data_IF_098755686970
#
_entry.id   IF_098755686970
#
_cell.length_a   1.000
_cell.length_b   1.000
_cell.length_c   1.000
_cell.angle_alpha   90.00
_cell.angle_beta   90.00
_cell.angle_gamma   90.00
#
_symmetry.space_group_name_H-M   'P 1'
#
loop_
_entity.id
_entity.type
_entity.pdbx_description
1 polymer ?
#
# COMPACT_ATOMS: atom_id res chain seq x y z
N UNK A 1 -63.87 2.93 8.28
CA UNK A 1 -62.69 3.92 7.76
C UNK A 1 -61.64 3.03 7.44
N UNK A 2 -61.46 2.47 6.29
CA UNK A 2 -60.63 1.37 6.09
C UNK A 2 -59.19 2.73 5.51
N UNK A 3 -58.42 2.89 6.01
CA UNK A 3 -56.69 2.85 5.98
C UNK A 3 -56.37 3.11 4.70
N UNK A 4 -56.57 3.23 3.05
CA UNK A 4 -56.16 3.24 2.30
C UNK A 4 -54.66 3.34 2.35
N UNK A 5 -53.23 2.31 2.36
CA UNK A 5 -51.96 2.43 2.22
C UNK A 5 -51.94 2.52 0.94
N UNK A 6 -51.05 3.95 0.81
CA UNK A 6 -50.53 4.64 -0.59
C UNK A 6 -49.71 3.95 -1.37
N UNK A 7 -50.15 3.26 -2.16
CA UNK A 7 -48.58 2.40 -2.99
C UNK A 7 -47.63 2.71 -3.06
N UNK A 8 -47.28 4.04 -2.67
CA UNK A 8 -46.09 4.78 -2.36
C UNK A 8 -45.21 4.20 -1.69
N UNK A 9 -45.68 3.80 -0.08
CA UNK A 9 -44.93 2.77 0.95
C UNK A 9 -44.78 1.88 0.39
N UNK A 10 -45.25 0.91 0.12
CA UNK A 10 -45.23 -0.10 -0.42
C UNK A 10 -43.60 -0.54 -1.48
N UNK A 11 -43.88 0.53 -2.74
CA UNK A 11 -42.73 0.51 -3.01
C UNK A 11 -41.24 1.20 -2.71
N UNK A 12 -41.83 2.08 -1.67
CA UNK A 12 -40.22 2.37 -1.21
C UNK A 12 -39.29 1.48 -0.23
N UNK A 13 -40.74 -0.01 0.60
CA UNK A 13 -40.09 -0.55 1.65
C UNK A 13 -39.80 -1.58 0.79
N UNK A 14 -40.19 -2.06 -0.61
CA UNK A 14 -39.54 -2.72 -1.63
C UNK A 14 -38.22 -2.34 -2.13
N UNK A 15 -38.05 -1.28 -2.21
CA UNK A 15 -37.01 -0.30 -3.19
C UNK A 15 -35.93 -0.22 -1.53
N UNK A 16 -36.10 0.06 -0.51
CA UNK A 16 -35.31 -0.31 0.82
C UNK A 16 -34.45 -2.01 1.03
N UNK A 17 -35.91 -2.78 1.09
CA UNK A 17 -35.62 -3.64 1.27
C UNK A 17 -34.75 -4.28 0.34
N UNK A 18 -34.81 -4.60 -0.86
CA UNK A 18 -33.64 -4.70 -2.19
C UNK A 18 -32.59 -4.12 -2.05
N UNK A 19 -32.46 -2.94 -1.43
CA UNK A 19 -31.07 -2.08 -1.44
C UNK A 19 -30.54 -2.75 0.02
N UNK A 20 -30.92 -3.07 1.02
CA UNK A 20 -30.57 -3.71 2.07
C UNK A 20 -30.41 -5.39 2.00
N UNK A 21 -30.86 -6.01 1.20
CA UNK A 21 -30.64 -7.05 1.16
C UNK A 21 -29.32 -7.59 -0.48
N UNK A 22 -29.41 -6.48 -1.29
CA UNK A 22 -27.90 -6.38 -1.94
C UNK A 22 -26.30 -5.75 -1.74
N UNK A 23 -27.00 -4.98 -0.06
CA UNK A 23 -25.49 -4.43 0.51
C UNK A 23 -25.41 -5.60 1.14
N UNK A 24 -26.56 -6.30 1.99
CA UNK A 24 -26.37 -7.17 3.51
C UNK A 24 -25.61 -8.63 2.75
N UNK A 25 -26.01 -9.14 1.99
CA UNK A 25 -25.88 -10.22 1.07
C UNK A 25 -24.64 -10.37 1.01
N UNK A 26 -23.60 -9.53 0.31
CA UNK A 26 -22.58 -9.76 -0.02
C UNK A 26 -21.36 -9.76 0.87
N UNK A 27 -21.48 -9.00 2.33
CA UNK A 27 -21.18 -8.35 2.99
C UNK A 27 -21.37 -10.21 3.74
N UNK A 28 -22.62 -10.15 4.71
CA UNK A 28 -22.45 -11.56 5.11
C UNK A 28 -21.67 -13.15 4.09
N UNK A 29 -22.01 -12.86 2.72
CA UNK A 29 -21.31 -13.96 2.14
C UNK A 29 -19.72 -13.47 2.05
N UNK A 30 -18.76 -12.75 2.48
CA UNK A 30 -18.20 -12.11 2.48
C UNK A 30 -17.37 -12.41 3.61
N UNK A 31 -18.03 -12.31 4.91
CA UNK A 31 -17.65 -12.56 6.09
C UNK A 31 -17.75 -14.22 6.54
N UNK A 32 -18.57 -14.77 5.79
CA UNK A 32 -18.54 -16.40 5.94
C UNK A 32 -17.77 -16.85 5.32
N UNK A 33 -17.23 -16.35 3.84
CA UNK A 33 -15.91 -16.68 3.37
C UNK A 33 -15.24 -16.39 3.94
N UNK A 34 -14.96 -15.46 4.74
CA UNK A 34 -13.64 -15.21 5.08
C UNK A 34 -13.45 -16.34 6.41
N UNK A 35 -14.54 -16.22 7.31
CA UNK A 35 -14.24 -17.19 8.43
C UNK A 35 -14.48 -18.88 8.01
N UNK A 36 -14.59 -19.26 6.86
CA UNK A 36 -14.30 -20.60 6.31
C UNK A 36 -12.87 -20.67 5.88
N UNK A 37 -12.66 -19.51 5.48
CA UNK A 37 -11.20 -19.80 4.69
C UNK A 37 -9.95 -20.41 4.98
N UNK A 38 -9.69 -20.25 6.90
CA UNK A 38 -8.86 -21.27 7.23
C UNK A 38 -9.29 -22.71 7.16
N UNK A 39 -11.05 -22.52 7.08
CA UNK A 39 -11.52 -24.32 7.19
C UNK A 39 -11.58 -24.82 5.80
N UNK A 40 -11.23 -24.49 4.76
CA UNK A 40 -10.95 -24.82 3.20
C UNK A 40 -9.77 -25.49 3.49
N UNK A 41 -9.61 -26.65 2.54
CA UNK A 41 -8.30 -27.60 2.70
C UNK A 41 -7.18 -26.86 1.91
N UNK A 42 -6.15 -26.31 2.53
CA UNK A 42 -5.37 -26.12 1.26
C UNK A 42 -5.30 -27.33 0.25
N UNK A 43 -4.89 -28.50 0.47
CA UNK A 43 -4.88 -29.30 -0.36
C UNK A 43 -5.98 -29.43 -1.88
N UNK A 44 -7.28 -29.10 -1.53
CA UNK A 44 -7.71 -28.32 -2.30
C UNK A 44 -7.56 -27.55 -3.42
N UNK A 45 -6.85 -26.60 -2.70
CA UNK A 45 -6.34 -25.07 -3.31
C UNK A 45 -5.15 -25.16 -4.01
N UNK A 46 -4.04 -25.51 -3.64
CA UNK A 46 -2.95 -25.68 -3.95
C UNK A 46 -2.67 -26.41 -5.33
N UNK A 47 -3.21 -27.64 -5.54
CA UNK A 47 -3.33 -27.98 -7.16
C UNK A 47 -3.37 -27.16 -8.13
N UNK A 48 -4.95 -26.38 -7.49
CA UNK A 48 -5.19 -25.45 -9.06
C UNK A 48 -4.62 -24.12 -9.06
N UNK A 49 -4.06 -23.30 -7.19
CA UNK A 49 -3.57 -22.75 -7.86
C UNK A 49 -1.88 -22.76 -7.83
N UNK A 50 -1.39 -24.11 -7.56
CA UNK A 50 0.35 -24.43 -8.38
C UNK A 50 0.19 -25.15 -9.84
N UNK A 51 -0.75 -25.08 -10.35
CA UNK A 51 -0.64 -25.51 -12.01
C UNK A 51 -0.06 -24.43 -12.74
N UNK A 52 0.73 -24.44 -12.75
CA UNK A 52 1.67 -23.42 -13.31
C UNK A 52 1.97 -22.73 -13.24
N UNK A 53 2.47 -20.94 -13.76
CA UNK A 53 2.86 -19.96 -12.95
C UNK A 53 1.83 -19.02 -12.94
N UNK A 54 1.28 -19.58 -11.34
CA UNK A 54 0.61 -19.00 -10.86
C UNK A 54 -0.70 -19.30 -10.95
N UNK A 55 -1.48 -20.22 -11.99
CA UNK A 55 -2.20 -20.59 -12.76
C UNK A 55 -2.74 -20.01 -14.03
N UNK A 56 -1.40 -19.36 -14.45
CA UNK A 56 -1.31 -18.76 -15.81
C UNK A 56 -0.97 -19.87 -17.02
N UNK A 57 -0.97 -20.80 -16.99
CA UNK A 57 -0.69 -21.77 -17.93
C UNK A 57 -1.44 -21.91 -19.03
N UNK A 58 -2.83 -21.85 -19.03
CA UNK A 58 -3.89 -22.15 -20.12
C UNK A 58 -3.58 -20.85 -20.92
N UNK A 59 -3.05 -19.67 -20.55
CA UNK A 59 -3.45 -18.00 -21.44
C UNK A 59 -2.70 -18.68 -23.10
N UNK A 60 -3.40 -18.41 -24.21
CA UNK A 60 -3.08 -18.60 -25.46
C UNK A 60 -2.36 -17.66 -26.06
N UNK A 61 -2.06 -16.58 -25.30
CA UNK A 61 -0.93 -15.64 -26.02
C UNK A 61 -0.18 -14.93 -24.49
N UNK A 62 0.69 -15.39 -23.22
CA UNK A 62 1.62 -14.62 -22.80
C UNK A 62 2.15 -13.01 -22.63
N UNK A 63 1.31 -12.46 -21.82
CA UNK A 63 1.72 -11.15 -22.11
C UNK A 63 2.88 -10.96 -21.85
N UNK A 64 3.97 -9.83 -22.47
CA UNK A 64 4.94 -9.24 -21.93
C UNK A 64 4.88 -9.11 -20.49
N UNK A 65 6.33 -9.59 -19.67
CA UNK A 65 6.08 -9.51 -18.70
C UNK A 65 7.95 -8.47 -18.28
N UNK A 66 7.83 -7.90 -17.21
CA UNK A 66 8.89 -6.81 -16.92
C UNK A 66 10.34 -7.85 -15.99
N UNK A 67 11.25 -8.47 -16.67
CA UNK A 67 12.00 -9.26 -15.80
C UNK A 67 13.29 -8.67 -15.35
N UNK A 68 14.23 -8.95 -14.46
CA UNK A 68 15.74 -8.62 -14.02
C UNK A 68 16.18 -9.80 -13.57
N UNK A 69 17.24 -10.10 -14.44
CA UNK A 69 18.45 -10.83 -14.07
C UNK A 69 19.07 -9.87 -12.78
N UNK A 70 18.75 -10.67 -11.58
CA UNK A 70 19.86 -10.25 -10.29
C UNK A 70 21.52 -10.77 -10.24
N UNK A 71 21.79 -11.44 -11.32
CA UNK A 71 22.45 -12.06 -11.22
C UNK A 71 24.03 -10.95 -11.50
N UNK A 72 24.91 -10.87 -10.49
CA UNK A 72 26.38 -9.99 -10.99
C UNK A 72 25.93 -8.57 -9.73
N UNK A 73 25.22 -8.44 -9.10
CA UNK A 73 24.63 -7.67 -7.69
C UNK A 73 25.06 -8.19 -6.65
N UNK A 74 25.76 -7.20 -5.89
CA UNK A 74 25.76 -7.18 -4.85
C UNK A 74 24.69 -7.24 -3.84
N UNK A 75 24.17 -5.92 -3.87
CA UNK A 75 22.96 -5.53 -3.48
C UNK A 75 22.21 -4.79 -4.27
N UNK A 76 21.38 -4.25 -3.72
CA UNK A 76 20.35 -3.32 -4.52
C UNK A 76 20.90 -2.41 -5.26
N UNK A 77 21.39 -0.98 -4.04
CA UNK A 77 22.68 -0.80 -4.52
C UNK A 77 23.05 -0.66 -5.83
N UNK A 78 24.17 -1.38 -6.01
CA UNK A 78 24.86 -2.11 -7.07
C UNK A 78 23.85 -1.92 -8.23
N UNK A 79 22.24 -2.57 -8.24
CA UNK A 79 21.75 -2.66 -9.19
C UNK A 79 21.12 -1.18 -9.32
N UNK A 80 20.67 -0.30 -8.62
CA UNK A 80 20.37 0.97 -8.70
C UNK A 80 21.09 2.47 -9.26
N UNK A 81 22.57 2.28 -8.81
CA UNK A 81 23.73 2.99 -9.39
C UNK A 81 23.72 3.26 -10.79
N UNK A 82 24.06 2.25 -11.60
CA UNK A 82 24.07 2.63 -12.90
C UNK A 82 22.82 2.89 -13.44
N UNK A 83 21.59 3.16 -13.02
CA UNK A 83 20.41 3.46 -13.53
C UNK A 83 20.39 4.46 -14.25
N UNK A 84 19.88 5.48 -14.95
CA UNK A 84 19.59 6.90 -15.91
C UNK A 84 19.00 7.73 -14.36
N UNK A 85 19.62 8.91 -14.27
CA UNK A 85 18.97 10.06 -13.05
C UNK A 85 18.59 10.38 -12.39
N UNK A 86 16.78 9.30 -12.85
CA UNK A 86 15.78 10.06 -12.81
C UNK A 86 15.48 8.81 -11.70
N UNK A 87 15.30 7.48 -12.26
CA UNK A 87 14.74 6.16 -11.71
C UNK A 87 16.00 6.06 -10.15
N UNK A 88 17.46 6.27 -10.79
CA UNK A 88 18.18 6.14 -9.60
C UNK A 88 17.87 6.73 -8.80
N UNK A 89 17.63 8.52 -8.44
CA UNK A 89 17.47 8.99 -7.41
C UNK A 89 16.07 9.03 -6.64
N UNK A 90 15.00 8.44 -7.43
CA UNK A 90 14.09 8.18 -7.32
C UNK A 90 14.26 6.67 -6.07
N UNK A 91 15.01 5.65 -6.36
CA UNK A 91 15.40 5.14 -5.42
C UNK A 91 16.48 5.05 -4.13
N UNK A 92 17.45 5.71 -4.48
CA UNK A 92 18.19 5.98 -3.63
C UNK A 92 18.20 7.24 -2.82
N UNK A 93 16.96 8.34 -2.94
CA UNK A 93 16.85 8.81 -1.96
C UNK A 93 14.88 9.35 -1.85
N UNK A 94 14.67 9.19 -2.84
CA UNK A 94 13.03 9.58 -2.47
C UNK A 94 12.48 8.88 -1.93
N UNK A 95 12.41 7.25 -2.02
CA UNK A 95 11.89 6.45 -1.46
C UNK A 95 11.85 6.80 0.13
N UNK A 96 13.40 7.01 1.22
CA UNK A 96 13.93 7.13 2.39
C UNK A 96 13.74 8.45 2.39
N UNK A 97 13.36 9.47 1.69
CA UNK A 97 12.66 10.92 2.33
C UNK A 97 11.29 10.75 2.39
N UNK A 98 10.96 9.95 1.77
CA UNK A 98 8.91 9.76 1.99
C UNK A 98 8.86 9.05 3.15
N UNK A 99 9.59 7.55 3.52
CA UNK A 99 9.74 7.45 4.36
C UNK A 99 9.68 7.65 5.80
N UNK A 100 10.64 8.63 6.02
CA UNK A 100 11.22 9.78 7.12
C UNK A 100 10.19 10.48 6.73
N UNK A 101 9.61 11.36 6.42
CA UNK A 101 8.36 12.30 6.03
C UNK A 101 7.23 11.75 6.69
N UNK A 102 6.86 10.43 6.05
CA UNK A 102 5.35 9.71 6.43
C UNK A 102 5.79 9.20 7.90
N UNK A 103 6.61 9.15 8.65
CA UNK A 103 6.95 8.18 9.01
C UNK A 103 6.19 6.46 8.93
N UNK A 104 6.57 6.54 7.81
CA UNK A 104 6.57 4.69 7.55
C UNK A 104 7.39 3.90 8.41
N UNK A 105 6.58 3.05 8.80
CA UNK A 105 7.93 1.82 9.25
C UNK A 105 6.66 0.28 8.24
N UNK A 106 7.69 -0.84 7.97
CA UNK A 106 7.69 -1.50 6.93
C UNK A 106 7.82 -3.16 7.93
N UNK A 107 6.62 -3.73 7.97
CA UNK A 107 6.25 -5.12 8.51
C UNK A 107 6.34 -6.46 7.61
N UNK A 108 6.94 -7.31 7.59
CA UNK A 108 7.00 -8.59 6.72
C UNK A 108 5.87 -9.75 7.65
N UNK A 109 4.37 -9.87 6.65
CA UNK A 109 3.89 -10.88 7.50
C UNK A 109 3.41 -11.92 6.39
N UNK A 110 3.17 -12.91 6.76
CA UNK A 110 2.84 -14.47 5.57
C UNK A 110 1.65 -13.50 5.32
N UNK A 111 0.78 -14.28 4.20
CA UNK A 111 -0.14 -13.28 3.33
C UNK A 111 -1.73 -14.48 4.31
N UNK A 112 -1.50 -15.64 5.10
CA UNK A 112 -2.51 -15.78 6.17
C UNK A 112 -2.85 -15.15 7.48
N UNK A 113 -2.23 -14.00 7.81
CA UNK A 113 -2.14 -12.97 8.73
C UNK A 113 -2.58 -11.92 8.30
N UNK A 114 -3.39 -11.45 7.10
CA UNK A 114 -3.90 -10.29 6.76
C UNK A 114 -5.58 -10.35 7.36
N UNK A 115 -5.50 -9.45 8.38
CA UNK A 115 -7.00 -9.01 8.71
C UNK A 115 -7.74 -7.77 8.16
N UNK A 116 -8.70 -7.34 8.67
CA UNK A 116 -9.89 -6.52 8.30
C UNK A 116 -8.89 -4.91 7.57
N UNK A 117 -7.98 -4.22 8.97
CA UNK A 117 -7.50 -2.83 7.91
C UNK A 117 -6.84 -3.39 6.72
N UNK A 118 -6.62 -4.56 6.33
CA UNK A 118 -5.14 -4.92 5.11
C UNK A 118 -6.77 -4.88 4.05
N UNK A 119 -7.89 -5.18 4.29
CA UNK A 119 -9.00 -5.32 3.03
C UNK A 119 -8.98 -4.13 3.02
N UNK A 120 -9.50 -2.84 3.72
CA UNK A 120 -9.48 -2.18 3.42
C UNK A 120 -8.68 -1.05 2.61
N UNK A 121 -7.74 -1.35 2.77
CA UNK A 121 -6.52 -1.14 1.62
C UNK A 121 -6.76 -1.71 0.84
N UNK A 122 -7.20 -2.35 0.24
CA UNK A 122 -7.17 -3.00 -0.92
C UNK A 122 -8.48 -2.41 -1.72
N UNK A 123 -9.64 -2.09 -0.58
CA UNK A 123 -11.04 -1.72 -0.99
C UNK A 123 -10.48 0.01 -1.54
N UNK A 124 -10.08 0.46 -0.59
CA UNK A 124 -9.81 2.02 -0.72
C UNK A 124 -8.70 2.00 -2.24
N UNK A 125 -7.78 1.09 -2.60
CA UNK A 125 -6.96 1.11 -3.37
C UNK A 125 -7.98 0.87 -4.95
N UNK A 126 -9.09 -0.02 -4.78
CA UNK A 126 -9.83 -0.40 -5.74
C UNK A 126 -10.95 1.24 -5.96
N UNK A 127 -11.52 1.73 -5.09
CA UNK A 127 -12.29 3.06 -5.24
C UNK A 127 -11.58 4.08 -6.28
N UNK A 128 -10.38 3.97 -6.28
CA UNK A 128 -9.57 4.74 -7.46
C UNK A 128 -10.29 4.54 -8.69
N UNK A 129 -10.67 3.35 -9.06
CA UNK A 129 -10.87 2.98 -10.58
C UNK A 129 -12.16 2.46 -11.11
N UNK A 130 -13.01 2.50 -9.64
CA UNK A 130 -14.07 1.55 -9.88
C UNK A 130 -15.40 2.23 -8.89
N UNK A 131 -16.84 2.16 -9.48
CA UNK A 131 -17.71 2.59 -8.38
C UNK A 131 -17.52 1.95 -6.76
N UNK A 132 -18.01 2.51 -5.74
CA UNK A 132 -18.07 2.32 -4.54
C UNK A 132 -18.62 0.48 -4.59
N UNK A 133 -19.83 0.00 -5.03
CA UNK A 133 -20.36 -1.17 -4.90
C UNK A 133 -19.21 -2.15 -5.28
N UNK A 134 -18.64 -1.75 -7.18
CA UNK A 134 -18.31 -3.01 -7.87
C UNK A 134 -16.36 -2.93 -6.78
N UNK A 135 -15.93 -1.75 -6.47
CA UNK A 135 -14.44 -1.85 -5.84
C UNK A 135 -15.14 -2.89 -4.51
N UNK A 136 -15.72 -2.65 -3.67
CA UNK A 136 -16.11 -3.48 -2.80
C UNK A 136 -15.91 -4.77 -2.96
N UNK A 137 -16.46 -5.30 -3.89
CA UNK A 137 -16.97 -6.72 -4.51
C UNK A 137 -15.05 -7.26 -5.21
N UNK A 138 -14.72 -5.85 -5.79
CA UNK A 138 -13.40 -6.63 -6.73
C UNK A 138 -12.26 -6.45 -5.13
N UNK A 139 -12.25 -6.03 -4.14
CA UNK A 139 -11.51 -5.69 -3.43
C UNK A 139 -11.29 -7.11 -2.73
N UNK A 140 -12.74 -7.16 -1.88
CA UNK A 140 -13.12 -8.61 -1.10
C UNK A 140 -12.32 -10.19 -1.86
N UNK A 141 -12.53 -9.78 -3.71
CA UNK A 141 -12.15 -10.90 -4.28
C UNK A 141 -10.68 -11.02 -4.03
N UNK A 142 -10.00 -9.72 -4.87
CA UNK A 142 -8.53 -9.86 -4.33
C UNK A 142 -7.88 -10.22 -3.36
N UNK A 143 -8.89 -9.54 -1.96
CA UNK A 143 -7.96 -10.11 -0.57
C UNK A 143 -7.89 -11.25 -0.52
N UNK A 144 -8.89 -12.04 -0.68
CA UNK A 144 -8.99 -12.94 -0.67
C UNK A 144 -8.33 -14.28 -1.37
N UNK A 145 -7.87 -13.77 -2.50
CA UNK A 145 -7.06 -14.56 -2.86
C UNK A 145 -5.55 -14.45 -2.39
N UNK A 146 -5.43 -13.21 -1.75
CA UNK A 146 -4.04 -12.38 -1.42
C UNK A 146 -3.56 -13.52 -0.32
N UNK A 147 -4.60 -13.54 0.78
CA UNK A 147 -4.46 -14.11 1.54
C UNK A 147 -4.41 -15.86 1.88
N UNK A 148 -4.90 -16.10 0.52
CA UNK A 148 -5.04 -17.85 0.23
C UNK A 148 -3.65 -18.23 -0.39
N UNK A 149 -2.67 -17.11 -1.38
CA UNK A 149 -1.87 -17.21 -2.03
C UNK A 149 -0.52 -17.35 -0.80
N UNK A 150 0.62 -18.53 -1.50
CA UNK A 150 1.49 -18.78 -0.87
C UNK A 150 2.83 -17.39 -1.00
N UNK A 151 3.16 -16.81 0.42
CA UNK A 151 4.49 -15.81 -0.28
C UNK A 151 4.44 -14.99 1.06
N UNK A 152 4.97 -13.71 0.50
CA UNK A 152 4.54 -12.73 2.50
C UNK A 152 4.45 -11.63 1.65
N UNK A 153 3.54 -10.73 2.37
CA UNK A 153 2.97 -9.48 2.24
C UNK A 153 3.85 -8.13 3.13
N UNK A 154 4.30 -7.45 2.64
CA UNK A 154 5.00 -6.11 3.10
C UNK A 154 3.92 -4.85 3.36
N UNK A 155 3.47 -4.75 4.98
CA UNK A 155 2.76 -4.04 4.67
C UNK A 155 3.54 -2.64 5.44
N UNK A 156 2.77 -1.38 5.32
CA UNK A 156 3.83 -0.54 5.21
C UNK A 156 2.54 0.40 6.64
N UNK A 157 2.98 0.73 7.21
CA UNK A 157 2.37 1.40 8.47
C UNK A 157 2.76 2.97 8.37
N UNK A 158 1.85 3.79 8.87
CA UNK A 158 1.71 5.12 9.05
C UNK A 158 1.31 5.74 10.49
N UNK A 159 2.48 6.71 11.18
CA UNK A 159 2.36 6.92 11.72
C UNK A 159 1.67 8.14 11.77
N UNK A 160 0.17 8.08 12.69
CA UNK A 160 -1.13 9.03 12.08
C UNK A 160 -0.64 9.85 13.73
N UNK A 161 -0.02 11.33 13.43
CA UNK A 161 -0.40 12.22 13.78
C UNK A 161 -1.69 12.65 14.49
N UNK A 162 -2.23 12.65 15.91
CA UNK A 162 -3.04 13.44 16.03
C UNK A 162 -3.61 14.29 15.19
N UNK A 163 -4.63 14.74 14.67
CA UNK A 163 -5.17 16.26 13.88
C UNK A 163 -5.45 16.70 15.34
N UNK A 164 -4.37 17.94 15.05
CA UNK A 164 -4.74 19.23 15.90
C UNK A 164 -6.67 19.43 16.85
N UNK A 165 -7.38 18.67 15.63
CA UNK A 165 -8.68 19.70 15.55
C UNK A 165 -9.43 18.64 16.66
N UNK A 166 -8.88 17.50 17.53
CA UNK A 166 -9.01 17.10 18.80
C UNK A 166 -9.08 17.83 20.20
N UNK A 167 -7.66 18.54 19.75
CA UNK A 167 -7.66 19.58 20.61
C UNK A 167 -8.13 21.11 20.89
N UNK A 168 -9.03 21.04 19.51
CA UNK A 168 -9.95 22.65 19.66
C UNK A 168 -11.51 22.11 20.67
N UNK A 169 -11.73 21.47 20.59
CA UNK A 169 -12.77 20.54 21.99
C UNK A 169 -12.61 20.77 23.02
N UNK A 170 -11.26 20.84 24.02
CA UNK A 170 -10.90 20.76 24.93
C UNK A 170 -10.82 22.24 25.76
N UNK A 171 -10.80 23.31 24.76
CA UNK A 171 -10.99 24.48 25.59
C UNK A 171 -12.33 25.15 25.43
N UNK A 172 -12.80 24.52 26.78
CA UNK A 172 -13.94 25.12 27.61
C UNK A 172 -14.23 26.43 26.87
N UNK A 173 -15.56 26.91 26.60
CA UNK A 173 -15.69 28.10 25.84
C UNK A 173 -15.36 29.07 27.45
N UNK A 174 -14.57 30.32 27.44
CA UNK A 174 -14.47 31.39 28.48
C UNK A 174 -15.46 31.81 27.99
N UNK A 175 -16.73 32.03 28.90
CA UNK A 175 -17.93 32.70 28.98
C UNK A 175 -17.88 34.35 28.43
N UNK A 176 -16.80 35.13 28.46
CA UNK A 176 -16.34 36.70 28.51
C UNK A 176 -16.20 36.91 27.40
N UNK A 177 -16.63 36.81 26.39
CA UNK A 177 -16.43 37.70 25.35
C UNK A 177 -17.15 37.95 24.46
N UNK A 178 -18.11 39.13 24.75
CA UNK A 178 -19.25 39.73 23.82
C UNK A 178 -18.74 40.56 22.99
N UNK A 179 -19.22 39.94 21.54
CA UNK A 179 -18.65 40.52 20.38
C UNK A 179 -19.66 41.55 19.74
N UNK A 180 -18.56 42.85 19.96
CA UNK A 180 -19.25 44.29 19.60
C UNK A 180 -19.45 44.02 17.62
N UNK A 181 -20.50 44.35 17.44
CA UNK A 181 -20.72 44.31 15.86
C UNK A 181 -19.87 45.89 15.26
N UNK A 182 -19.16 45.40 14.02
CA UNK A 182 -18.95 46.25 13.23
C UNK A 182 -19.18 46.13 12.41
N UNK A 183 -19.68 46.76 11.19
CA UNK A 183 -20.81 46.98 10.12
C UNK A 183 -19.86 46.66 8.56
N UNK A 184 -20.78 46.78 7.95
CA UNK A 184 -20.00 46.27 6.75
C UNK A 184 -19.53 47.30 5.74
N UNK A 185 -18.08 47.51 5.62
CA UNK A 185 -17.70 48.22 4.25
C UNK A 185 -16.08 48.14 3.82
N UNK A 186 -16.31 47.94 2.83
CA UNK A 186 -14.57 48.48 2.36
C UNK A 186 -13.75 47.37 1.21
N UNK A 187 -14.25 46.94 0.26
CA UNK A 187 -13.64 47.01 -0.92
C UNK A 187 -12.31 47.56 -1.44
N UNK A 188 -11.41 47.32 -1.20
CA UNK A 188 -10.17 47.43 -1.15
C UNK A 188 -9.20 46.58 -2.17
N UNK A 189 -8.78 46.89 -3.34
CA UNK A 189 -7.50 46.90 -4.28
C UNK A 189 -6.31 46.69 -2.99
N UNK A 190 -5.43 46.48 -3.05
CA UNK A 190 -4.10 47.10 -3.78
C UNK A 190 -3.02 45.87 -3.83
N UNK A 191 -2.12 46.01 -4.89
CA UNK A 191 -0.63 45.78 -4.59
C UNK A 191 0.39 44.39 -3.71
N UNK A 192 1.00 44.00 -4.77
CA UNK A 192 2.34 44.01 -4.24
C UNK A 192 3.14 44.37 -3.01
N UNK A 193 4.03 43.86 -2.01
CA UNK A 193 5.02 43.77 -1.25
C UNK A 193 6.35 42.98 -1.56
N UNK A 194 7.25 43.49 -2.14
CA UNK A 194 8.46 43.85 -1.73
C UNK A 194 8.96 43.15 -0.51
N UNK A 195 10.23 42.43 -1.24
CA UNK A 195 11.11 41.46 -0.08
C UNK A 195 11.55 42.10 0.79
N UNK A 196 11.69 41.47 2.25
CA UNK A 196 12.34 41.91 3.75
C UNK A 196 13.31 40.59 3.50
N UNK A 197 15.31 41.55 4.18
CA UNK A 197 15.80 40.84 4.13
C UNK A 197 15.74 40.11 5.67
N UNK A 198 16.41 39.06 5.59
CA UNK A 198 16.50 38.10 7.11
C UNK A 198 17.21 38.26 7.69
N UNK A 199 17.36 38.77 8.81
CA UNK A 199 17.75 38.94 9.48
C UNK A 199 18.00 37.49 10.81
N UNK A 200 19.62 37.51 10.90
CA UNK A 200 19.84 35.73 11.49
C UNK A 200 19.51 35.81 13.20
N UNK A 201 18.24 35.53 13.43
CA UNK A 201 18.61 35.50 14.87
C UNK A 201 19.88 33.60 15.73
N UNK A 202 20.18 33.88 16.47
CA UNK A 202 21.09 32.85 17.15
C UNK A 202 20.39 31.51 17.39
N UNK A 203 21.01 30.34 17.22
CA UNK A 203 20.67 28.70 17.35
C UNK A 203 21.27 28.28 18.89
N UNK A 204 20.27 28.67 19.74
CA UNK A 204 20.62 27.79 20.81
C UNK A 204 19.93 26.07 20.87
N UNK A 205 21.01 25.27 20.14
CA UNK A 205 20.88 24.15 20.11
C UNK A 205 21.21 23.32 21.27
N UNK A 206 19.92 23.78 22.63
CA UNK A 206 20.10 22.18 23.13
C UNK A 206 19.71 20.75 22.65
N UNK A 207 20.44 19.89 22.22
CA UNK A 207 19.99 18.69 22.17
C UNK A 207 19.16 17.80 23.04
N UNK A 208 18.03 18.00 23.13
CA UNK A 208 17.13 16.93 23.68
C UNK A 208 17.63 15.77 23.63
N UNK A 209 18.28 14.56 24.31
CA UNK A 209 18.43 13.33 23.82
C UNK A 209 16.95 12.56 23.72
N UNK A 210 17.04 11.50 22.64
CA UNK A 210 16.09 10.76 22.47
C UNK A 210 15.39 10.07 23.59
N UNK A 211 16.32 9.50 24.71
CA UNK A 211 15.42 9.72 25.86
C UNK A 211 15.07 10.39 26.57
N UNK A 212 14.55 11.77 26.56
CA UNK A 212 14.29 12.20 27.59
C UNK A 212 12.65 13.19 27.32
N UNK A 213 12.38 12.44 25.39
CA UNK A 213 11.05 12.43 25.04
C UNK A 213 10.05 11.12 25.74
N UNK A 214 10.77 10.34 25.71
CA UNK A 214 10.44 8.92 26.05
C UNK A 214 9.25 8.94 27.77
N UNK A 215 9.43 9.60 28.55
CA UNK A 215 9.11 9.58 29.87
C UNK A 215 8.13 10.74 30.04
N UNK A 216 7.14 11.88 29.39
CA UNK A 216 6.49 12.40 28.90
C UNK A 216 4.86 11.92 29.22
N UNK A 217 4.11 11.60 30.72
CA UNK A 217 3.20 11.30 30.69
C UNK A 217 1.76 12.09 30.29
N UNK A 218 1.75 11.71 28.90
CA UNK A 218 0.49 12.52 27.92
C UNK A 218 0.98 12.44 26.28
N UNK A 219 1.88 11.87 26.11
CA UNK A 219 1.99 11.33 24.43
C UNK A 219 1.11 9.81 24.05
N UNK A 220 -0.62 10.35 24.39
CA UNK A 220 -1.01 9.01 23.51
C UNK A 220 -0.27 8.64 22.45
N UNK A 221 0.34 7.45 22.78
CA UNK A 221 0.65 6.37 21.90
C UNK A 221 0.02 6.27 20.46
N UNK A 222 1.12 7.22 19.78
CA UNK A 222 1.05 7.22 18.22
C UNK A 222 0.19 5.97 17.74
N UNK A 223 -0.93 6.18 17.12
CA UNK A 223 -1.74 5.38 16.48
C UNK A 223 -0.80 4.72 14.85
N UNK A 224 -0.50 3.53 14.91
CA UNK A 224 0.45 3.01 13.73
C UNK A 224 -0.73 2.41 13.13
N UNK A 225 -1.11 2.97 11.46
CA UNK A 225 -2.47 2.24 10.62
C UNK A 225 -1.61 1.83 9.65
N UNK A 226 -2.11 1.01 8.94
CA UNK A 226 -1.88 0.20 8.01
C UNK A 226 -2.11 1.05 6.24
N UNK A 227 -1.34 1.59 5.58
CA UNK A 227 -1.84 2.46 4.24
C UNK A 227 -1.25 1.81 3.50
N UNK A 228 -0.22 0.94 3.21
CA UNK A 228 -0.15 -0.03 2.00
C UNK A 228 0.38 -1.53 2.11
N UNK A 229 0.28 -2.15 1.11
CA UNK A 229 0.29 -3.91 1.08
C UNK A 229 1.57 -3.95 -0.17
N UNK A 230 2.32 -4.69 -0.47
CA UNK A 230 3.10 -5.37 -1.50
C UNK A 230 2.86 -6.96 -1.22
N UNK A 231 2.49 -7.51 -1.80
CA UNK A 231 2.91 -9.32 -1.59
C UNK A 231 4.26 -9.67 -3.15
N UNK A 232 4.86 -10.73 -2.38
CA UNK A 232 5.65 -11.28 -3.21
C UNK A 232 5.90 -12.49 -2.76
N UNK A 233 6.32 -13.43 -3.93
CA UNK A 233 6.25 -14.65 -4.17
C UNK A 233 7.16 -15.30 -5.03
N UNK A 234 7.33 -16.52 -3.91
CA UNK A 234 8.84 -16.80 -4.73
C UNK A 234 8.57 -18.63 -4.96
N UNK A 235 8.60 -18.77 -6.36
CA UNK A 235 8.39 -19.90 -6.81
C UNK A 235 9.71 -20.39 -7.74
N UNK A 236 10.53 -21.60 -7.62
CA UNK A 236 11.32 -21.92 -8.37
C UNK A 236 12.39 -20.80 -8.25
N UNK A 237 13.47 -20.32 -9.34
CA UNK A 237 14.37 -18.82 -9.26
C UNK A 237 13.86 -18.10 -9.48
N UNK A 238 12.44 -18.00 -9.19
CA UNK A 238 12.17 -16.44 -9.42
C UNK A 238 11.35 -15.78 -8.65
N UNK A 239 11.73 -15.21 -8.16
CA UNK A 239 10.42 -13.80 -7.31
C UNK A 239 9.59 -13.22 -7.66
N UNK A 240 8.56 -13.00 -7.90
CA UNK A 240 7.33 -12.63 -8.43
C UNK A 240 6.79 -11.56 -7.45
N UNK A 241 7.22 -10.10 -7.76
CA UNK A 241 6.20 -8.64 -6.95
C UNK A 241 4.45 -8.81 -7.66
N UNK A 242 3.81 -9.07 -7.10
CA UNK A 242 2.54 -8.92 -7.47
C UNK A 242 2.03 -8.03 -6.39
N UNK A 243 0.82 -7.65 -6.83
CA UNK A 243 -0.42 -6.70 -6.05
C UNK A 243 0.23 -5.87 -5.24
N UNK A 244 -0.24 -4.37 -5.66
CA UNK A 244 0.51 -3.27 -4.94
C UNK A 244 -0.79 -2.70 -4.67
N UNK A 245 -1.49 -2.41 -3.36
CA UNK A 245 -2.58 -1.98 -2.92
C UNK A 245 -1.78 -0.94 -1.62
N UNK A 246 -2.28 0.67 -2.40
CA UNK A 246 -1.67 2.06 -2.00
C UNK A 246 -2.95 2.73 -1.20
N UNK A 247 -3.52 3.17 -0.09
CA UNK A 247 -4.80 4.05 0.24
C UNK A 247 -4.16 5.03 0.31
N UNK A 248 -3.12 5.38 0.01
CA UNK A 248 -2.10 6.72 0.37
C UNK A 248 -1.22 7.11 -0.31
N UNK A 249 -1.22 7.33 -1.71
CA UNK A 249 -0.28 7.87 -2.89
C UNK A 249 1.20 7.86 -2.65
N UNK A 250 1.60 8.99 -0.94
CA UNK A 250 2.50 9.53 -0.76
C UNK A 250 3.57 8.40 -0.39
N UNK A 251 3.40 7.08 -0.42
CA UNK A 251 4.14 6.15 -0.03
C UNK A 251 5.15 5.44 -0.33
N UNK A 252 5.43 5.78 -2.20
CA UNK A 252 6.05 5.52 -3.01
C UNK A 252 6.08 3.98 -2.76
N UNK A 253 4.85 3.70 -2.72
CA UNK A 253 4.83 2.07 -2.74
C UNK A 253 5.39 0.95 -4.03
N UNK A 254 5.05 1.50 -4.72
CA UNK A 254 5.83 1.09 -5.84
C UNK A 254 7.47 0.56 -5.94
N UNK A 255 7.95 1.89 -5.28
CA UNK A 255 9.20 1.65 -5.60
C UNK A 255 9.84 1.46 -4.56
N UNK A 256 9.43 1.58 -3.63
CA UNK A 256 9.71 0.46 -1.84
C UNK A 256 9.68 -0.82 -2.44
N UNK A 257 8.88 -1.44 -2.98
CA UNK A 257 8.22 -3.17 -3.27
C UNK A 257 9.28 -3.29 -3.74
N UNK A 258 10.04 -2.72 -5.57
CA UNK A 258 10.89 -2.91 -6.31
C UNK A 258 12.02 -3.02 -5.46
N UNK A 259 12.60 -1.81 -4.83
CA UNK A 259 13.73 -2.20 -3.99
C UNK A 259 13.90 -3.04 -3.14
N UNK A 260 12.68 -3.54 -2.36
CA UNK A 260 12.76 -4.41 -1.35
C UNK A 260 13.03 -6.08 -2.12
N UNK A 261 12.31 -5.87 -3.04
CA UNK A 261 12.05 -7.18 -3.88
C UNK A 261 13.50 -7.84 -4.84
N UNK A 262 14.38 -6.59 -4.97
CA UNK A 262 15.57 -6.68 -5.95
C UNK A 262 16.99 -7.55 -4.63
N UNK A 263 16.64 -6.60 -3.58
CA UNK A 263 17.28 -6.70 -2.51
C UNK A 263 16.90 -8.32 -2.04
N UNK A 264 15.71 -8.69 -1.82
CA UNK A 264 15.00 -9.99 -1.43
C UNK A 264 15.48 -10.90 -2.44
N UNK A 265 15.82 -11.26 -3.68
CA UNK A 265 16.26 -11.77 -4.92
C UNK A 265 17.18 -12.38 -4.44
N UNK A 266 18.56 -11.12 -4.32
CA UNK A 266 20.12 -10.91 -4.43
C UNK A 266 20.01 -12.07 -2.94
N UNK A 267 19.60 -11.49 -2.04
CA UNK A 267 19.89 -12.59 -0.94
C UNK A 267 19.08 -13.90 -0.78
N UNK A 268 19.02 -14.55 -1.82
CA UNK A 268 17.89 -15.38 -1.19
C UNK A 268 18.38 -16.58 -2.10
N UNK A 269 18.94 -17.34 -1.32
CA UNK A 269 19.78 -18.54 -2.22
C UNK A 269 19.02 -18.89 -3.76
N UNK A 270 19.45 -19.26 -4.51
CA UNK A 270 18.79 -19.90 -5.62
C UNK A 270 18.27 -19.38 -6.71
N UNK A 271 17.68 -17.76 -6.20
CA UNK A 271 16.43 -17.05 -6.89
C UNK A 271 17.69 -16.13 -7.69
N UNK A 272 17.39 -16.18 -9.18
CA UNK A 272 17.54 -15.66 -10.24
C UNK A 272 16.70 -14.05 -10.77
N UNK A 273 15.73 -14.24 -10.64
CA UNK A 273 14.86 -13.69 -11.37
C UNK A 273 13.82 -13.03 -10.84
N UNK A 274 13.65 -11.40 -10.54
CA UNK A 274 12.63 -10.60 -10.54
C UNK A 274 11.96 -10.36 -11.91
N UNK A 275 10.39 -10.76 -11.28
CA UNK A 275 9.57 -10.81 -12.32
C UNK A 275 8.38 -9.59 -11.47
N UNK A 276 8.12 -8.37 -12.13
CA UNK A 276 7.62 -7.22 -11.60
C UNK A 276 6.13 -7.14 -12.05
N UNK A 277 6.07 -8.37 -13.38
CA UNK A 277 4.56 -9.08 -13.35
C UNK A 277 4.49 -8.15 -14.83
N UNK A 278 3.22 -8.33 -15.82
CA UNK A 278 2.63 -8.40 -16.96
C UNK A 278 2.10 -6.17 -16.73
N UNK A 279 2.65 -5.49 -17.84
CA UNK A 279 2.00 -4.36 -18.17
C UNK A 279 0.99 -4.67 -18.77
N UNK A 280 -0.13 -3.64 -18.65
CA UNK A 280 -1.62 -3.63 -19.38
C UNK A 280 -1.60 -2.53 -20.16
N UNK A 281 -0.69 -1.45 -19.98
CA UNK A 281 -0.14 -0.13 -20.58
C UNK A 281 1.23 -0.18 -20.88
N UNK A 282 1.64 0.55 -22.48
CA UNK A 282 2.32 0.83 -23.32
C UNK A 282 3.83 1.32 -22.14
N UNK A 283 2.89 2.71 -21.25
CA UNK A 283 3.55 3.55 -20.68
C UNK A 283 3.93 3.26 -19.05
N UNK A 284 3.20 2.24 -18.56
CA UNK A 284 3.75 1.08 -17.84
C UNK A 284 5.27 0.12 -17.72
N UNK A 285 4.98 -0.29 -19.29
CA UNK A 285 6.16 -1.17 -19.39
C UNK A 285 7.18 -0.78 -19.72
N UNK A 286 7.15 0.50 -20.44
CA UNK A 286 8.51 1.94 -20.73
C UNK A 286 8.89 2.05 -19.32
N UNK A 287 7.82 2.54 -18.39
CA UNK A 287 8.74 2.86 -17.32
C UNK A 287 9.13 1.42 -16.19
N UNK A 288 8.84 0.29 -16.01
CA UNK A 288 9.49 -0.73 -15.91
C UNK A 288 10.67 -0.78 -16.64
N UNK A 289 11.17 -0.73 -17.71
CA UNK A 289 12.38 -0.89 -18.55
C UNK A 289 13.53 0.43 -17.97
N UNK A 290 13.14 1.94 -17.52
CA UNK A 290 13.17 2.31 -16.95
C UNK A 290 14.39 2.59 -15.67
N UNK A 291 13.94 1.61 -15.17
CA UNK A 291 14.52 0.77 -13.73
C UNK A 291 15.29 -0.58 -14.36
N UNK A 292 15.52 -0.74 -15.40
CA UNK A 292 16.65 -1.94 -15.41
C UNK A 292 16.23 -3.17 -16.27
N UNK A 293 14.62 -3.54 -16.03
CA UNK A 293 13.50 -4.57 -16.34
C UNK A 293 13.59 -4.59 -18.02
N UNK A 294 13.74 -5.58 -18.26
CA UNK A 294 13.55 -6.70 -19.82
C UNK A 294 12.21 -6.61 -19.81
N UNK A 295 11.17 -5.94 -20.50
CA UNK A 295 10.36 -6.28 -20.95
C UNK A 295 9.92 -7.69 -22.20
N UNK A 296 9.88 -8.71 -21.79
CA UNK A 296 9.75 -9.69 -22.41
C UNK A 296 8.73 -10.43 -22.89
N UNK A 297 7.69 -11.40 -24.01
CA UNK A 297 7.32 -12.36 -23.85
C UNK A 297 7.90 -13.64 -23.80
N UNK A 298 9.04 -13.68 -23.72
CA UNK A 298 9.65 -14.90 -23.12
C UNK A 298 10.08 -15.17 -21.88
N UNK A 299 9.16 -15.11 -21.14
CA UNK A 299 8.98 -14.59 -19.57
C UNK A 299 9.68 -16.02 -19.55
N UNK A 300 8.45 -16.97 -19.74
CA UNK A 300 8.37 -18.58 -19.64
C UNK A 300 9.68 -19.24 -19.65
N UNK A 301 10.47 -18.75 -20.48
CA UNK A 301 11.74 -19.02 -20.88
C UNK A 301 12.84 -18.74 -20.01
N UNK A 302 13.10 -17.65 -19.01
CA UNK A 302 14.12 -17.18 -18.46
C UNK A 302 13.79 -17.54 -16.87
N UNK A 303 12.21 -17.29 -16.72
CA UNK A 303 12.00 -17.38 -15.31
C UNK A 303 11.32 -19.03 -15.04
N UNK A 304 12.15 -19.82 -14.00
CA UNK A 304 11.40 -21.13 -13.87
C UNK A 304 10.36 -21.06 -12.72
N UNK A 305 9.14 -20.97 -12.95
CA UNK A 305 8.19 -21.01 -12.50
C UNK A 305 7.59 -22.89 -11.79
N UNK A 306 7.99 -24.09 -12.34
CA UNK A 306 7.55 -25.13 -12.31
C UNK A 306 8.40 -25.45 -10.95
N UNK A 307 9.49 -24.76 -10.38
CA UNK A 307 10.31 -25.43 -9.39
C UNK A 307 9.07 -25.07 -8.24
N UNK A 308 9.28 -25.96 -6.64
CA UNK A 308 8.68 -25.39 -5.47
C UNK A 308 8.11 -23.72 -5.55
N UNK A 309 7.41 -23.53 -4.31
CA UNK A 309 7.62 -22.39 -3.39
C UNK A 309 8.69 -22.76 -2.15
N UNK A 310 8.89 -21.04 -2.24
CA UNK A 310 10.51 -20.94 -1.11
C UNK A 310 9.73 -19.45 -0.61
N UNK A 311 9.88 -19.67 0.64
CA UNK A 311 10.00 -18.54 2.04
C UNK A 311 10.82 -17.16 0.82
N UNK A 312 10.31 -16.09 1.27
CA UNK A 312 11.06 -15.10 0.75
C UNK A 312 12.01 -14.32 1.98
N UNK A 313 13.17 -13.95 2.12
CA UNK A 313 13.83 -12.85 2.86
C UNK A 313 12.76 -12.21 3.50
N UNK A 314 13.01 -12.44 5.11
CA UNK A 314 11.57 -10.98 5.02
C UNK A 314 12.37 -9.66 5.37
N UNK A 315 11.60 -8.32 5.26
CA UNK A 315 12.11 -7.08 5.27
C UNK A 315 12.58 -7.14 6.57
N UNK A 316 12.83 -7.39 7.61
CA UNK A 316 13.61 -7.19 8.82
C UNK A 316 15.11 -8.27 8.52
N UNK A 317 15.05 -8.42 7.79
CA UNK A 317 16.08 -9.47 7.22
C UNK A 317 17.01 -8.61 6.27
N UNK A 318 16.18 -7.96 5.11
CA UNK A 318 16.63 -7.08 4.08
C UNK A 318 17.64 -5.96 4.39
N UNK A 319 18.70 -6.09 4.53
CA UNK A 319 19.90 -4.87 4.70
C UNK A 319 19.62 -3.77 3.38
N UNK A 320 18.37 -3.06 3.73
CA UNK A 320 18.54 -1.20 2.97
C UNK A 320 19.40 -0.66 4.02
N UNK A 321 20.41 -0.34 3.30
CA UNK A 321 21.68 0.71 3.81
C UNK A 321 20.94 1.69 3.80
N UNK A 322 20.04 2.38 5.15
CA UNK A 322 19.63 3.53 5.44
C UNK A 322 19.26 3.72 6.43
N UNK A 323 18.88 4.82 6.85
CA UNK A 323 18.62 5.56 8.44
C UNK A 323 17.15 4.56 9.23
N UNK A 324 16.60 3.59 8.14
CA UNK A 324 15.34 2.82 8.63
C UNK A 324 16.16 1.81 9.82
N UNK A 325 16.98 1.84 10.61
CA UNK A 325 17.27 0.34 11.69
C UNK A 325 17.19 0.93 12.80
N UNK A 326 16.54 2.27 12.86
CA UNK A 326 16.12 3.10 14.25
C UNK A 326 15.06 3.95 14.44
N UNK A 327 13.97 3.43 14.31
CA UNK A 327 12.14 3.90 15.15
C UNK A 327 12.14 2.67 15.45
#
# INVERSE_FOLDING_TARGET
>A
MADTVTPSVLCVAWWVGSAVTLVCLPIAGAGLLLALAPCLPRAWLEPRINAGPLGLRRRRQPRAHAILDTTGFADWTAWARPLARSPRTTLLKQVDKSFIKNGLRVETLPANRLGWAHLQIVIAHQQRHYSTPIALLIGVFRFLICRAMPGQVDVYYATVKPSCSSQIEARSPDPTTSVVAEGPNGLHHRTAHATAPLTNAPESTGAATAADVAAAPGLSAFQERPVALGHSVVKGDTLRLMWFYCSDPRCLLWFAVLRAGVQRAIQTPGLRWVDAGPSGRPEVAELKGTYGFEVTSQWLQLCNYDGPYQPATPYDRIELHGHLKQA
#
